data_IF_824857938773
#
_entry.id   IF_824857938773
#
_cell.length_a   1.000
_cell.length_b   1.000
_cell.length_c   1.000
_cell.angle_alpha   90.00
_cell.angle_beta   90.00
_cell.angle_gamma   90.00
#
_symmetry.space_group_name_H-M   'P 1'
#
loop_
_entity.id
_entity.type
_entity.pdbx_description
1 polymer ?
#
# COMPACT_ATOMS: atom_id res chain seq x y z
N UNK A 1 45.94 72.33 37.54
CA UNK A 1 45.16 71.96 36.12
C UNK A 1 43.96 71.14 36.25
N UNK A 2 43.01 72.14 35.40
CA UNK A 2 41.47 72.42 36.20
C UNK A 2 40.43 70.97 34.58
N UNK A 3 40.44 69.71 35.32
CA UNK A 3 39.47 69.16 34.66
C UNK A 3 37.61 69.71 34.86
N UNK A 4 37.66 69.61 33.91
CA UNK A 4 36.07 70.32 33.24
C UNK A 4 35.55 68.61 33.39
N UNK A 5 34.20 68.58 33.84
CA UNK A 5 33.09 68.00 33.51
C UNK A 5 31.99 68.50 32.65
N UNK A 6 32.01 67.65 31.89
CA UNK A 6 30.29 67.83 30.78
C UNK A 6 29.70 67.08 30.98
N UNK A 7 28.63 67.30 31.86
CA UNK A 7 27.27 66.75 32.15
C UNK A 7 26.11 66.76 30.96
N UNK A 8 25.94 65.82 30.22
CA UNK A 8 25.13 65.66 29.20
C UNK A 8 23.80 65.02 29.74
N UNK A 9 22.60 65.67 29.74
CA UNK A 9 21.28 65.15 29.89
C UNK A 9 20.88 64.02 29.04
N UNK A 10 20.32 63.31 29.58
CA UNK A 10 19.71 61.60 29.17
C UNK A 10 18.17 62.00 28.90
N UNK A 11 17.52 62.24 27.98
CA UNK A 11 16.66 61.82 27.63
C UNK A 11 15.72 60.89 27.07
N UNK A 12 14.72 60.61 28.32
CA UNK A 12 14.09 59.56 28.27
C UNK A 12 12.95 59.40 27.73
N UNK A 13 12.74 58.44 26.48
CA UNK A 13 11.63 58.65 25.59
C UNK A 13 11.05 57.41 25.70
N UNK A 14 9.67 57.80 26.76
CA UNK A 14 8.87 57.09 27.10
C UNK A 14 8.32 56.33 25.82
N UNK A 15 8.25 55.29 25.41
CA UNK A 15 7.32 54.66 24.05
C UNK A 15 6.30 53.70 25.24
N UNK A 16 4.91 54.29 24.94
CA UNK A 16 4.14 53.80 25.14
C UNK A 16 3.18 52.68 24.34
N UNK A 17 3.57 51.15 24.39
CA UNK A 17 3.08 50.29 23.80
C UNK A 17 1.48 50.24 23.62
N UNK A 18 1.08 50.58 22.79
CA UNK A 18 -0.20 49.87 22.38
C UNK A 18 -0.62 49.18 22.01
N UNK A 19 -1.55 48.75 23.62
CA UNK A 19 -2.12 47.29 23.37
C UNK A 19 -3.07 47.31 22.13
N UNK A 20 -2.62 45.85 20.84
CA UNK A 20 -3.76 45.63 20.38
C UNK A 20 -4.73 44.81 21.08
N UNK A 21 -5.76 44.73 21.13
CA UNK A 21 -6.86 43.99 21.06
C UNK A 21 -6.93 42.86 20.45
N UNK A 22 -6.89 41.74 21.44
CA UNK A 22 -7.55 40.49 20.51
C UNK A 22 -8.79 40.23 20.47
N UNK A 23 -9.34 40.49 19.62
CA UNK A 23 -10.77 40.36 19.10
C UNK A 23 -10.88 38.52 18.97
N UNK A 24 -11.48 38.40 20.05
CA UNK A 24 -11.79 36.70 20.29
C UNK A 24 -12.83 36.29 19.08
N UNK A 25 -11.93 35.62 18.20
CA UNK A 25 -13.04 35.24 16.82
C UNK A 25 -13.96 33.97 17.77
N UNK A 26 -15.31 33.83 17.91
CA UNK A 26 -15.83 33.07 18.20
C UNK A 26 -16.80 32.19 16.98
N UNK A 27 -15.86 31.28 16.79
CA UNK A 27 -15.99 30.22 15.81
C UNK A 27 -17.19 29.63 16.36
N UNK A 28 -18.57 29.94 15.74
CA UNK A 28 -19.72 29.51 15.93
C UNK A 28 -19.54 27.83 15.29
N UNK A 29 -19.85 26.93 15.94
CA UNK A 29 -19.99 25.60 15.32
C UNK A 29 -20.85 25.33 14.25
N UNK A 30 -20.39 25.61 13.18
CA UNK A 30 -21.19 24.92 11.84
C UNK A 30 -21.74 24.05 12.13
N UNK A 31 -23.48 23.64 11.64
CA UNK A 31 -23.39 22.02 11.86
C UNK A 31 -23.30 21.67 10.50
N UNK A 32 -21.53 21.13 10.72
CA UNK A 32 -21.50 20.02 9.22
C UNK A 32 -22.18 18.44 9.51
N UNK A 33 -22.93 18.78 9.13
CA UNK A 33 -23.70 17.35 8.77
C UNK A 33 -21.72 16.41 8.15
N UNK A 34 -21.47 15.99 9.04
CA UNK A 34 -20.77 15.31 8.92
C UNK A 34 -20.89 13.66 8.23
N UNK A 35 -20.72 13.62 7.07
CA UNK A 35 -20.89 12.23 6.44
C UNK A 35 -20.29 11.25 6.79
N UNK A 36 -21.31 9.91 7.64
CA UNK A 36 -20.94 8.63 8.28
C UNK A 36 -19.45 8.04 7.24
N UNK A 37 -18.16 7.99 8.00
CA UNK A 37 -17.12 7.15 6.77
C UNK A 37 -15.95 8.12 6.91
N UNK A 38 -16.22 9.62 7.34
CA UNK A 38 -15.14 10.81 6.78
C UNK A 38 -14.17 11.01 8.16
N UNK A 39 -14.25 10.34 9.31
CA UNK A 39 -12.76 10.40 9.84
C UNK A 39 -12.20 9.41 9.94
N UNK A 40 -10.74 10.06 9.79
CA UNK A 40 -9.69 8.84 10.02
C UNK A 40 -8.87 9.78 11.26
N UNK A 41 -8.41 8.86 11.65
CA UNK A 41 -7.11 8.63 13.13
C UNK A 41 -6.10 8.42 12.62
N UNK A 42 -5.08 9.13 12.84
CA UNK A 42 -3.44 8.58 12.67
C UNK A 42 -3.10 7.55 13.65
N UNK A 43 -2.51 6.23 12.89
CA UNK A 43 -1.89 5.38 13.84
C UNK A 43 -0.51 5.82 13.94
N UNK A 44 0.31 6.02 15.12
CA UNK A 44 1.60 5.74 15.79
C UNK A 44 2.26 4.81 15.50
N UNK A 45 2.84 4.91 14.52
CA UNK A 45 4.01 3.54 14.47
C UNK A 45 5.37 4.23 14.55
N UNK A 46 6.48 2.80 15.18
CA UNK A 46 7.86 3.38 15.70
C UNK A 46 8.68 3.96 14.04
N UNK A 47 8.10 2.90 12.95
CA UNK A 47 8.85 2.52 11.82
C UNK A 47 7.38 2.65 10.68
N UNK A 48 7.35 3.67 10.20
CA UNK A 48 6.00 3.62 8.80
C UNK A 48 5.35 4.43 9.38
N UNK A 49 4.09 4.84 8.97
CA UNK A 49 2.84 5.23 9.25
C UNK A 49 1.44 4.61 9.17
N UNK A 50 -0.02 5.27 9.75
CA UNK A 50 -1.15 4.60 9.11
C UNK A 50 -2.16 5.43 9.52
N UNK A 51 -3.27 5.00 9.50
CA UNK A 51 -4.35 5.50 9.46
C UNK A 51 -5.52 4.05 9.97
N UNK A 52 -6.70 4.58 10.36
CA UNK A 52 -7.78 4.16 10.45
C UNK A 52 -9.08 4.68 10.55
N UNK A 53 -9.82 4.13 9.43
CA UNK A 53 -11.26 4.73 8.95
C UNK A 53 -12.28 3.38 10.07
N UNK A 54 -13.67 3.84 9.84
CA UNK A 54 -14.64 3.24 10.50
C UNK A 54 -14.32 1.96 9.93
N UNK A 55 -13.96 1.01 8.89
CA UNK A 55 -13.93 -0.36 8.18
C UNK A 55 -12.54 -0.89 7.66
N UNK A 56 -11.53 0.10 7.62
CA UNK A 56 -10.15 0.30 7.43
C UNK A 56 -9.55 0.65 7.94
N UNK A 57 -8.04 0.09 7.89
CA UNK A 57 -6.39 0.28 8.47
C UNK A 57 -5.78 0.50 7.07
N UNK A 58 -4.85 1.66 7.01
CA UNK A 58 -4.28 1.49 6.18
C UNK A 58 -2.72 2.11 6.55
N UNK A 59 -1.71 1.62 5.97
CA UNK A 59 -0.36 1.62 6.71
C UNK A 59 0.27 1.33 5.95
N UNK A 60 1.82 2.26 5.99
CA UNK A 60 2.73 2.54 4.55
C UNK A 60 3.89 2.44 5.61
N UNK A 61 4.82 1.12 4.97
CA UNK A 61 6.75 1.71 5.45
C UNK A 61 7.23 2.88 5.50
N UNK A 62 8.29 3.05 5.79
CA UNK A 62 8.90 4.36 6.04
C UNK A 62 10.40 3.54 6.11
N UNK A 63 11.19 3.40 4.83
CA UNK A 63 12.57 2.40 5.03
C UNK A 63 13.47 3.54 5.14
N UNK A 64 13.45 5.24 5.09
CA UNK A 64 14.17 6.18 5.32
C UNK A 64 13.91 6.62 6.71
N UNK A 65 12.73 6.39 7.56
CA UNK A 65 12.48 6.73 8.99
C UNK A 65 13.80 6.29 9.76
N UNK A 66 13.80 6.72 10.72
CA UNK A 66 15.03 6.55 11.87
C UNK A 66 14.87 5.31 12.52
N UNK A 67 13.72 4.47 12.56
CA UNK A 67 13.75 3.30 13.54
C UNK A 67 13.64 2.18 12.63
N UNK A 68 13.97 2.51 11.29
CA UNK A 68 13.69 1.44 10.35
C UNK A 68 15.32 0.75 10.26
N UNK A 69 16.20 1.36 10.68
CA UNK A 69 17.67 -0.12 10.68
C UNK A 69 17.48 -0.81 12.10
N UNK A 70 16.76 -0.44 13.28
CA UNK A 70 16.49 -1.25 14.27
C UNK A 70 15.38 -2.47 13.84
N UNK A 71 14.55 -2.81 12.70
CA UNK A 71 14.00 -3.62 12.48
C UNK A 71 12.72 -3.74 13.32
N UNK A 72 12.17 -2.50 13.90
CA UNK A 72 11.25 -2.80 15.05
C UNK A 72 10.40 -1.83 14.31
N UNK A 73 9.13 -2.11 15.53
CA UNK A 73 7.75 -1.23 15.32
C UNK A 73 7.00 -0.68 14.29
N UNK A 74 7.18 -1.69 13.16
CA UNK A 74 6.94 -1.49 11.73
C UNK A 74 5.45 -1.82 11.64
N UNK A 75 4.82 -1.65 10.42
CA UNK A 75 3.80 -2.05 9.72
C UNK A 75 3.37 -3.22 10.44
N UNK A 76 4.33 -4.10 10.40
CA UNK A 76 4.24 -5.85 10.95
C UNK A 76 3.46 -5.60 12.32
N UNK A 77 3.71 -4.98 13.21
CA UNK A 77 2.71 -4.67 14.48
C UNK A 77 1.43 -4.79 14.22
N UNK A 78 0.85 -4.10 13.75
CA UNK A 78 -0.72 -4.51 13.89
C UNK A 78 -1.21 -5.64 12.97
N UNK A 79 -0.74 -6.29 12.12
CA UNK A 79 -1.28 -7.26 11.43
C UNK A 79 -0.67 -8.71 12.80
N UNK A 80 0.72 -8.90 13.82
CA UNK A 80 0.88 -9.50 14.28
C UNK A 80 -0.48 -9.08 15.71
N UNK A 81 -0.97 -8.07 15.84
CA UNK A 81 -1.53 -8.27 17.12
C UNK A 81 -3.34 -8.37 15.98
N UNK A 82 -3.81 -8.54 14.92
CA UNK A 82 -4.93 -9.20 14.40
C UNK A 82 -4.76 -10.43 14.15
N UNK A 83 -3.36 -11.41 13.97
CA UNK A 83 -3.27 -12.69 14.05
C UNK A 83 -3.63 -13.10 15.60
N UNK A 84 -2.76 -12.16 16.52
CA UNK A 84 -3.37 -12.64 17.89
C UNK A 84 -4.87 -12.73 18.40
N UNK A 85 -5.70 -12.08 17.72
CA UNK A 85 -6.97 -11.97 18.00
C UNK A 85 -7.86 -12.72 17.33
N UNK A 86 -6.87 -13.49 16.62
CA UNK A 86 -7.79 -14.41 15.65
C UNK A 86 -8.81 -15.79 16.54
N UNK A 87 -9.90 -16.01 15.93
CA UNK A 87 -10.36 -16.98 17.07
C UNK A 87 -10.98 -18.52 15.96
N UNK A 88 -11.16 -18.34 14.76
CA UNK A 88 -11.52 -19.12 13.92
C UNK A 88 -10.78 -19.73 12.73
N UNK A 89 -10.18 -18.53 11.83
CA UNK A 89 -9.44 -19.11 11.10
C UNK A 89 -8.02 -18.26 10.25
N UNK A 90 -7.22 -18.17 9.91
CA UNK A 90 -6.18 -17.85 8.97
C UNK A 90 -5.89 -18.53 8.12
N UNK A 91 -5.99 -18.04 6.54
CA UNK A 91 -5.69 -18.04 5.39
C UNK A 91 -4.66 -17.23 5.17
N UNK A 92 -3.19 -17.38 4.55
CA UNK A 92 -2.26 -16.40 4.09
C UNK A 92 -1.59 -17.13 2.81
N UNK A 93 -1.68 -16.13 2.02
CA UNK A 93 -1.38 -16.73 0.62
C UNK A 93 0.14 -15.10 0.64
N UNK A 94 1.39 -16.50 0.85
CA UNK A 94 2.32 -15.12 0.69
C UNK A 94 3.33 -15.35 -0.56
N UNK A 95 3.58 -14.47 -0.90
CA UNK A 95 5.05 -14.67 -2.19
C UNK A 95 6.53 -15.20 -1.21
N UNK A 96 6.65 -14.46 -0.52
CA UNK A 96 7.26 -14.75 0.53
C UNK A 96 6.92 -14.76 2.27
N UNK A 97 8.04 -15.29 2.99
CA UNK A 97 7.42 -15.36 4.38
C UNK A 97 8.80 -15.67 5.16
N UNK A 98 9.57 -14.33 5.75
CA UNK A 98 10.52 -14.78 6.65
C UNK A 98 10.46 -13.92 7.54
N UNK A 99 9.16 -12.74 8.08
CA UNK A 99 8.90 -11.99 9.42
C UNK A 99 9.32 -12.79 10.48
N UNK A 100 9.77 -13.29 11.57
CA UNK A 100 9.58 -13.72 12.06
C UNK A 100 8.96 -13.24 13.22
N UNK A 101 8.46 -12.13 13.49
CA UNK A 101 7.01 -11.65 14.25
C UNK A 101 5.73 -12.09 13.63
N UNK A 102 5.43 -12.57 12.18
CA UNK A 102 4.53 -12.73 11.72
C UNK A 102 4.52 -14.36 11.83
N UNK A 103 5.65 -15.15 11.74
CA UNK A 103 5.61 -16.67 11.92
C UNK A 103 5.45 -16.77 13.55
N UNK A 104 6.25 -16.37 14.26
CA UNK A 104 5.75 -16.51 15.20
C UNK A 104 4.02 -16.36 16.23
N UNK A 105 3.51 -15.55 15.78
CA UNK A 105 2.04 -15.24 15.80
C UNK A 105 1.12 -16.28 15.15
N UNK A 106 1.59 -16.75 13.50
CA UNK A 106 0.90 -17.62 12.80
C UNK A 106 1.04 -19.44 13.81
N UNK A 107 2.35 -19.61 14.24
CA UNK A 107 2.45 -20.74 15.21
C UNK A 107 1.91 -20.44 16.52
N UNK A 108 1.77 -19.67 17.08
CA UNK A 108 0.94 -19.64 18.93
C UNK A 108 -0.49 -19.47 18.08
N UNK A 109 -1.09 -18.84 16.78
CA UNK A 109 -2.53 -18.66 16.76
C UNK A 109 -2.68 -20.43 16.85
N UNK A 110 -2.18 -21.26 15.61
CA UNK A 110 -2.10 -22.67 15.90
C UNK A 110 -2.39 -23.38 16.82
N UNK A 111 -0.98 -22.79 17.85
CA UNK A 111 -1.61 -23.82 19.28
C UNK A 111 -2.45 -23.48 19.99
N UNK A 112 -3.30 -22.23 20.00
CA UNK A 112 -4.68 -21.93 20.32
C UNK A 112 -5.49 -22.71 19.60
N UNK A 113 -5.56 -23.46 18.69
CA UNK A 113 -6.19 -24.20 18.02
C UNK A 113 -7.31 -23.01 16.80
N UNK A 114 -6.74 -22.18 16.75
CA UNK A 114 -6.94 -21.51 15.09
C UNK A 114 -6.65 -22.17 13.81
N UNK A 115 -7.52 -22.48 13.13
CA UNK A 115 -7.17 -23.51 12.14
C UNK A 115 -6.32 -22.29 10.61
N UNK A 116 -4.96 -22.36 11.09
CA UNK A 116 -3.73 -21.83 10.30
C UNK A 116 -3.81 -22.38 8.83
N UNK A 117 -3.73 -21.73 7.75
CA UNK A 117 -3.05 -22.56 6.31
C UNK A 117 -1.95 -21.33 5.84
N UNK A 118 -1.34 -22.00 5.08
CA UNK A 118 -0.37 -21.00 4.06
C UNK A 118 -0.11 -21.69 2.80
N UNK A 119 -0.71 -20.65 1.51
CA UNK A 119 0.02 -21.01 0.59
C UNK A 119 1.53 -20.11 -0.23
N UNK A 120 2.09 -20.38 -0.48
CA UNK A 120 3.44 -19.97 -0.69
C UNK A 120 4.03 -20.33 -2.49
N UNK A 121 4.78 -19.18 -2.75
CA UNK A 121 5.64 -19.45 -4.06
C UNK A 121 6.39 -20.69 -3.15
N UNK A 122 6.36 -21.68 -4.32
CA UNK A 122 7.07 -22.83 -4.59
C UNK A 122 8.62 -22.53 -4.42
N UNK A 123 9.28 -21.98 -4.84
CA UNK A 123 10.51 -21.44 -4.95
C UNK A 123 11.20 -20.88 -3.51
N UNK A 124 10.35 -20.35 -2.67
CA UNK A 124 10.35 -20.10 -1.49
C UNK A 124 10.07 -21.16 -0.27
N UNK A 125 9.76 -22.38 -0.16
CA UNK A 125 9.47 -23.03 0.35
C UNK A 125 10.20 -23.81 1.54
N UNK A 126 11.30 -23.97 0.78
CA UNK A 126 12.80 -24.25 1.57
C UNK A 126 13.42 -23.48 2.77
N UNK A 127 12.61 -22.41 2.67
CA UNK A 127 13.34 -21.43 3.48
C UNK A 127 12.95 -21.53 4.86
N UNK A 128 13.85 -20.81 5.95
CA UNK A 128 13.91 -21.28 7.64
C UNK A 128 12.42 -21.48 7.91
N UNK A 129 11.68 -20.20 7.55
CA UNK A 129 10.42 -19.76 8.29
C UNK A 129 9.19 -20.30 7.74
N UNK A 130 9.26 -20.85 6.45
CA UNK A 130 8.50 -21.78 6.00
C UNK A 130 8.59 -23.53 6.58
N UNK A 131 9.47 -23.74 6.56
CA UNK A 131 9.90 -25.14 6.95
C UNK A 131 9.50 -24.81 8.94
N UNK A 132 9.63 -23.97 9.40
CA UNK A 132 9.38 -23.52 10.88
C UNK A 132 8.10 -23.69 11.24
N UNK A 133 7.21 -23.26 9.94
CA UNK A 133 5.32 -23.40 10.24
C UNK A 133 5.13 -24.66 9.70
N UNK A 134 5.74 -25.59 8.82
CA UNK A 134 5.44 -26.91 8.55
C UNK A 134 5.79 -27.84 10.21
N UNK A 135 7.38 -27.24 10.77
CA UNK A 135 7.39 -28.18 11.94
C UNK A 135 6.72 -27.80 13.19
N UNK A 136 5.95 -26.62 13.14
CA UNK A 136 4.73 -26.53 14.22
C UNK A 136 3.48 -27.04 13.44
N UNK A 137 3.34 -27.65 12.72
CA UNK A 137 2.24 -28.58 11.95
C UNK A 137 0.89 -27.33 11.47
N UNK A 138 1.69 -26.48 11.03
CA UNK A 138 0.65 -25.88 10.06
C UNK A 138 0.72 -26.48 8.82
N UNK A 139 -0.35 -26.77 7.97
CA UNK A 139 -0.75 -27.10 6.61
C UNK A 139 0.04 -25.75 5.76
N UNK A 140 1.18 -26.08 5.04
CA UNK A 140 2.04 -25.21 3.86
C UNK A 140 2.22 -25.84 2.46
N UNK A 141 1.68 -24.63 1.70
CA UNK A 141 1.81 -25.81 0.36
C UNK A 141 2.24 -24.32 -0.73
N UNK A 142 2.96 -25.26 -1.57
CA UNK A 142 3.56 -24.46 -2.64
C UNK A 142 2.64 -24.49 -3.91
N UNK A 143 2.74 -23.72 -5.02
CA UNK A 143 2.22 -23.42 -6.15
C UNK A 143 3.00 -24.65 -7.06
N UNK A 144 2.29 -24.69 -8.21
CA UNK A 144 3.48 -25.96 -9.19
C UNK A 144 3.18 -25.54 -10.58
N UNK A 145 3.13 -23.93 -10.84
CA UNK A 145 3.52 -23.61 -12.13
C UNK A 145 4.53 -23.09 -12.83
N UNK A 146 4.78 -22.28 -14.04
CA UNK A 146 5.79 -21.80 -14.54
C UNK A 146 5.61 -19.90 -13.87
N UNK A 147 4.26 -19.74 -13.26
CA UNK A 147 4.03 -18.67 -13.37
C UNK A 147 4.78 -18.18 -11.56
N UNK A 148 4.11 -17.02 -10.64
CA UNK A 148 4.60 -17.29 -9.61
C UNK A 148 3.07 -16.83 -8.71
N UNK A 149 2.98 -17.18 -7.70
CA UNK A 149 1.81 -17.27 -6.75
C UNK A 149 2.59 -16.35 -5.71
N UNK A 150 2.02 -14.88 -6.62
CA UNK A 150 2.64 -13.84 -5.94
C UNK A 150 1.62 -12.99 -5.12
N UNK A 151 0.67 -13.17 -5.29
CA UNK A 151 -0.13 -12.86 -3.84
C UNK A 151 0.16 -12.54 -2.21
N UNK A 152 0.13 -11.76 -2.09
CA UNK A 152 0.34 -10.98 -0.52
C UNK A 152 -1.16 -10.79 0.45
N UNK A 153 -1.73 -11.74 0.79
CA UNK A 153 -2.66 -11.44 1.74
C UNK A 153 -2.86 -12.21 3.00
N UNK A 154 -3.86 -12.26 3.77
CA UNK A 154 -4.19 -12.82 4.93
C UNK A 154 -5.80 -13.01 4.73
N UNK A 155 -6.46 -13.72 4.59
CA UNK A 155 -8.20 -13.70 5.41
C UNK A 155 -7.96 -14.59 7.02
N UNK A 156 -8.80 -13.13 7.62
CA UNK A 156 -8.67 -13.51 8.81
C UNK A 156 -10.06 -13.82 9.62
N UNK A 157 -10.32 -14.91 10.42
CA UNK A 157 -11.67 -15.14 11.15
C UNK A 157 -12.57 -14.88 9.81
N UNK A 158 -12.72 -15.00 8.62
CA UNK A 158 -13.27 -14.50 7.41
C UNK A 158 -13.97 -13.67 7.59
N UNK A 159 -14.03 -12.65 7.99
CA UNK A 159 -14.19 -11.48 8.50
C UNK A 159 -13.84 -10.18 7.68
N UNK A 160 -12.32 -10.06 7.87
CA UNK A 160 -11.33 -8.99 7.39
C UNK A 160 -10.34 -9.73 6.81
N UNK A 161 -9.95 -8.99 5.80
CA UNK A 161 -8.79 -8.98 4.53
C UNK A 161 -7.50 -8.17 4.99
N UNK A 162 -6.59 -8.80 4.39
CA UNK A 162 -4.94 -7.93 4.88
C UNK A 162 -4.48 -8.28 3.34
N UNK A 163 -4.44 -7.08 3.54
CA UNK A 163 -4.02 -7.06 1.22
C UNK A 163 -2.44 -5.44 1.21
N UNK A 164 -2.01 -5.56 0.20
CA UNK A 164 -1.43 -4.92 -0.35
C UNK A 164 0.18 -5.29 -1.09
N UNK A 165 0.81 -4.30 -1.13
CA UNK A 165 2.07 -5.00 -1.79
C UNK A 165 3.36 -5.50 -0.89
N UNK A 166 2.97 -5.63 0.49
CA UNK A 166 3.72 -5.93 1.14
C UNK A 166 4.54 -7.45 1.61
N UNK A 167 5.39 -7.78 1.00
CA UNK A 167 6.13 -9.26 1.34
C UNK A 167 6.07 -9.08 2.59
N UNK A 168 5.57 -10.47 3.83
CA UNK A 168 6.10 -10.18 4.66
C UNK A 168 7.55 -10.76 5.21
N UNK A 169 8.47 -10.30 5.11
CA UNK A 169 9.73 -10.51 4.98
C UNK A 169 10.55 -8.89 6.03
N UNK A 170 11.29 -9.33 6.72
CA UNK A 170 12.16 -7.76 6.87
C UNK A 170 12.41 -6.75 6.03
N UNK A 171 12.43 -6.88 5.16
CA UNK A 171 12.97 -6.44 3.84
C UNK A 171 11.64 -5.13 3.29
N UNK A 172 10.60 -6.60 2.91
CA UNK A 172 9.14 -5.71 3.15
C UNK A 172 8.97 -4.76 3.70
N UNK A 173 8.94 -5.18 4.94
CA UNK A 173 8.53 -4.17 7.00
C UNK A 173 9.42 -2.78 6.48
N UNK A 174 11.05 -2.94 6.63
CA UNK A 174 12.15 -2.16 6.66
C UNK A 174 12.67 -1.53 6.01
N UNK A 175 12.64 -1.94 4.83
CA UNK A 175 14.22 -1.58 3.71
C UNK A 175 13.26 -0.97 2.51
N UNK A 176 12.21 -1.69 2.16
CA UNK A 176 10.99 -1.21 0.93
C UNK A 176 10.18 -0.27 0.85
N UNK A 177 9.49 0.39 0.53
CA UNK A 177 8.71 1.35 -0.15
C UNK A 177 7.47 0.16 -0.13
N UNK A 178 6.13 0.33 0.76
CA UNK A 178 4.84 -0.61 0.43
C UNK A 178 4.32 -0.35 1.40
N UNK A 179 2.84 -0.78 1.18
CA UNK A 179 1.22 -0.44 1.51
C UNK A 179 1.03 -1.62 1.88
N UNK A 180 0.18 -1.63 3.20
CA UNK A 180 -0.77 -2.91 3.38
C UNK A 180 -1.81 -2.24 4.25
N UNK A 181 -2.86 -2.91 3.55
CA UNK A 181 -4.48 -2.62 3.90
C UNK A 181 -5.09 -3.34 5.06
N UNK A 182 -5.76 -3.07 5.28
CA UNK A 182 -6.63 -3.93 6.76
C UNK A 182 -8.32 -3.76 6.21
N UNK A 183 -9.03 -4.72 5.68
CA UNK A 183 -10.48 -3.80 5.30
C UNK A 183 -11.74 -5.53 6.25
N UNK A 184 -12.50 -4.78 7.07
CA UNK A 184 -13.56 -5.41 7.41
C UNK A 184 -14.55 -5.01 6.84
N UNK A 185 -14.76 -6.79 6.12
CA UNK A 185 -15.65 -7.18 5.26
C UNK A 185 -15.92 -8.31 4.73
N UNK A 186 -17.14 -9.25 5.46
CA UNK A 186 -17.09 -10.21 5.24
C UNK A 186 -17.42 -10.78 3.52
N UNK A 187 -17.75 -9.98 2.90
CA UNK A 187 -18.06 -10.20 1.39
C UNK A 187 -16.78 -10.10 0.40
N UNK A 188 -15.94 -9.45 1.10
CA UNK A 188 -14.39 -9.28 0.44
C UNK A 188 -14.13 -10.56 0.96
N UNK A 189 -13.56 -10.53 2.56
CA UNK A 189 -13.19 -11.86 2.49
C UNK A 189 -13.44 -13.15 2.12
N UNK A 190 -14.79 -13.37 1.59
CA UNK A 190 -15.40 -14.43 1.11
C UNK A 190 -14.50 -14.54 -0.27
N UNK A 191 -14.88 -13.60 -0.90
CA UNK A 191 -13.67 -13.37 -2.49
C UNK A 191 -12.32 -14.49 -2.32
N UNK A 192 -11.97 -13.62 -1.18
CA UNK A 192 -10.44 -13.64 -0.90
C UNK A 192 -10.39 -15.49 -0.02
N UNK A 193 -11.15 -15.55 0.50
CA UNK A 193 -11.06 -17.72 1.00
C UNK A 193 -11.64 -18.21 -0.11
N UNK A 194 -12.54 -17.77 -1.46
CA UNK A 194 -12.34 -18.96 -2.15
C UNK A 194 -11.29 -18.59 -3.37
N UNK A 195 -10.62 -17.47 -3.66
CA UNK A 195 -9.49 -17.55 -4.36
C UNK A 195 -8.24 -18.32 -3.13
N UNK A 196 -8.59 -18.02 -1.92
CA UNK A 196 -7.29 -18.88 -1.42
C UNK A 196 -7.41 -20.60 -1.16
N UNK A 197 -9.21 -21.30 -1.11
CA UNK A 197 -9.14 -22.58 -1.47
C UNK A 197 -9.14 -22.73 -2.69
N UNK A 198 -9.09 -21.98 -3.81
CA UNK A 198 -9.08 -22.58 -5.28
C UNK A 198 -7.19 -23.13 -4.98
N UNK A 199 -6.34 -22.63 -4.47
CA UNK A 199 -4.79 -22.80 -4.25
C UNK A 199 -4.73 -23.83 -3.54
N UNK A 200 -5.64 -23.63 -2.33
CA UNK A 200 -5.48 -24.70 -1.08
C UNK A 200 -5.58 -25.86 -0.85
N UNK A 201 -6.89 -26.09 -1.62
CA UNK A 201 -7.82 -27.16 -1.72
C UNK A 201 -7.88 -27.77 -2.97
N UNK A 202 -8.24 -27.12 -3.91
CA UNK A 202 -8.60 -27.89 -5.74
C UNK A 202 -7.02 -27.52 -6.46
N UNK A 203 -6.50 -27.18 -5.75
CA UNK A 203 -4.83 -27.07 -6.17
C UNK A 203 -4.59 -26.43 -7.81
N UNK A 204 -5.24 -24.95 -7.96
CA UNK A 204 -5.67 -24.25 -9.08
C UNK A 204 -4.36 -22.88 -8.72
N UNK A 205 -3.72 -23.15 -10.07
CA UNK A 205 -2.68 -21.80 -9.88
C UNK A 205 -2.73 -21.28 -11.39
N UNK A 206 -2.85 -20.27 -11.42
CA UNK A 206 -1.83 -19.54 -12.89
C UNK A 206 -3.20 -19.64 -13.78
N UNK A 207 -2.81 -19.70 -15.35
CA UNK A 207 -4.41 -19.63 -16.11
C UNK A 207 -4.88 -20.46 -16.49
N UNK A 208 -5.97 -20.23 -17.07
CA UNK A 208 -7.09 -20.96 -17.53
C UNK A 208 -8.30 -21.89 -16.46
N UNK A 209 -8.08 -20.82 -15.27
CA UNK A 209 -9.12 -21.05 -14.34
C UNK A 209 -10.34 -19.84 -14.17
N UNK A 210 -11.57 -20.49 -14.48
CA UNK A 210 -12.70 -19.49 -14.91
C UNK A 210 -12.55 -18.69 -13.00
N UNK A 211 -12.96 -17.27 -14.01
CA UNK A 211 -13.36 -16.20 -12.70
C UNK A 211 -14.27 -16.94 -11.64
N UNK A 212 -14.06 -16.45 -10.69
CA UNK A 212 -14.76 -17.00 -9.38
C UNK A 212 -15.15 -16.29 -8.19
N UNK A 213 -15.02 -14.81 -8.06
CA UNK A 213 -15.09 -13.51 -7.73
C UNK A 213 -16.44 -13.48 -7.24
N UNK A 214 -16.89 -14.18 -6.10
CA UNK A 214 -18.69 -13.76 -6.35
C UNK A 214 -19.18 -12.57 -5.73
N UNK A 215 -18.21 -11.93 -5.19
CA UNK A 215 -18.74 -9.93 -4.89
C UNK A 215 -17.31 -8.95 -5.82
N UNK A 216 -17.40 -9.59 -6.88
CA UNK A 216 -16.82 -8.38 -7.94
C UNK A 216 -16.60 -7.22 -7.49
N UNK A 217 -18.00 -6.65 -6.77
CA UNK A 217 -18.25 -5.11 -6.49
C UNK A 217 -18.26 -5.02 -5.35
N UNK A 218 -17.98 -4.29 -4.01
CA UNK A 218 -18.37 -4.81 -2.82
C UNK A 218 -18.45 -3.05 -2.28
N UNK A 219 -20.00 -3.08 -1.67
CA UNK A 219 -19.79 -1.20 -0.82
C UNK A 219 -19.50 -1.27 0.37
N UNK A 220 -18.58 -0.37 1.16
CA UNK A 220 -18.67 0.07 2.91
C UNK A 220 -18.85 1.59 2.97
N UNK A 221 -19.66 1.87 3.36
CA UNK A 221 -19.61 3.26 3.84
C UNK A 221 -20.05 3.92 2.75
N UNK A 222 -20.79 3.60 1.76
CA UNK A 222 -20.67 4.78 0.67
C UNK A 222 -19.40 3.97 -0.53
N UNK A 223 -18.48 3.63 0.31
CA UNK A 223 -17.01 3.21 -0.65
C UNK A 223 -17.18 2.09 -1.46
N UNK A 224 -17.14 2.35 -2.77
CA UNK A 224 -16.98 1.41 -3.84
C UNK A 224 -15.99 1.07 -4.12
N UNK A 225 -15.80 -0.76 -3.83
CA UNK A 225 -14.37 -1.00 -3.90
C UNK A 225 -14.59 -2.71 -5.01
N UNK A 226 -13.59 -2.84 -6.15
CA UNK A 226 -13.98 -3.54 -7.13
C UNK A 226 -12.41 -4.31 -6.94
N UNK A 227 -12.82 -5.68 -6.56
CA UNK A 227 -11.79 -6.72 -6.57
C UNK A 227 -11.56 -7.07 -7.90
N UNK A 228 -10.54 -7.53 -8.31
CA UNK A 228 -10.39 -8.68 -9.04
C UNK A 228 -8.70 -9.98 -9.19
N UNK A 229 -8.91 -10.86 -9.19
CA UNK A 229 -7.47 -11.66 -9.78
C UNK A 229 -7.35 -12.34 -10.84
N UNK A 230 -5.90 -12.11 -10.90
CA UNK A 230 -5.16 -12.38 -11.97
C UNK A 230 -4.77 -13.95 -12.01
N UNK A 231 -4.44 -14.43 -13.17
CA UNK A 231 -4.51 -14.12 -14.24
C UNK A 231 -6.49 -14.07 -14.72
N UNK A 232 -7.12 -14.22 -14.25
CA UNK A 232 -8.69 -14.93 -14.24
C UNK A 232 -9.53 -13.73 -14.60
N UNK A 233 -9.63 -12.53 -13.81
CA UNK A 233 -10.57 -11.52 -13.84
C UNK A 233 -9.92 -10.33 -14.66
N UNK A 234 -9.11 -10.58 -15.52
CA UNK A 234 -8.74 -9.28 -16.62
C UNK A 234 -8.66 -8.39 -16.10
N UNK A 235 -7.42 -8.38 -14.91
CA UNK A 235 -7.33 -7.18 -14.47
C UNK A 235 -6.66 -5.51 -14.89
N UNK A 236 -5.73 -6.45 -16.02
CA UNK A 236 -5.56 -5.31 -17.11
C UNK A 236 -6.95 -4.31 -18.05
N UNK A 237 -7.53 -4.66 -18.36
CA UNK A 237 -8.98 -4.27 -18.90
C UNK A 237 -9.28 -3.07 -18.03
N UNK A 238 -9.81 -3.97 -17.02
CA UNK A 238 -10.14 -2.86 -15.53
C UNK A 238 -9.27 -1.46 -15.05
N UNK A 239 -8.15 -1.94 -15.17
CA UNK A 239 -7.01 -0.77 -15.14
C UNK A 239 -7.50 0.23 -16.33
N UNK A 240 -7.16 -0.36 -17.70
CA UNK A 240 -7.31 0.40 -18.93
C UNK A 240 -8.28 1.19 -18.73
N UNK A 241 -10.11 0.72 -18.56
CA UNK A 241 -10.77 1.77 -18.45
C UNK A 241 -11.12 2.66 -17.55
N UNK A 242 -10.70 2.32 -16.42
CA UNK A 242 -10.21 3.16 -15.25
C UNK A 242 -9.35 4.33 -15.66
N UNK A 243 -8.15 4.23 -16.13
CA UNK A 243 -7.09 4.43 -16.48
C UNK A 243 -7.25 5.67 -17.95
N UNK A 244 -8.47 5.46 -18.29
CA UNK A 244 -9.00 5.77 -19.80
C UNK A 244 -10.37 6.91 -19.15
N UNK A 245 -10.77 6.69 -18.11
CA UNK A 245 -11.75 7.91 -17.70
C UNK A 245 -11.24 8.64 -16.89
N UNK A 246 -9.46 8.90 -16.43
CA UNK A 246 -9.25 10.08 -15.48
C UNK A 246 -9.83 10.75 -16.47
N UNK A 247 -9.72 11.93 -15.51
CA UNK A 247 -9.98 13.25 -16.17
C UNK A 247 -9.27 14.45 -15.35
N UNK A 248 -8.38 14.27 -14.43
CA UNK A 248 -7.81 15.04 -13.88
C UNK A 248 -6.13 15.11 -13.82
N UNK A 249 -5.97 13.57 -13.19
CA UNK A 249 -4.70 13.34 -12.89
C UNK A 249 -4.43 11.77 -12.74
N UNK A 250 -3.23 12.12 -13.37
CA UNK A 250 -2.56 9.78 -12.60
C UNK A 250 -1.32 10.14 -12.02
N UNK A 251 -1.62 9.47 -10.91
CA UNK A 251 -0.28 9.43 -10.10
C UNK A 251 -0.07 8.07 -9.83
N UNK A 252 1.62 7.60 -9.95
CA UNK A 252 1.91 6.62 -9.53
C UNK A 252 3.05 6.35 -8.64
N UNK A 253 3.03 4.84 -8.08
CA UNK A 253 4.22 4.48 -7.56
C UNK A 253 4.34 2.69 -7.82
N UNK A 254 5.48 2.39 -8.69
CA UNK A 254 5.53 1.51 -9.25
C UNK A 254 6.50 0.87 -8.89
N UNK A 255 6.85 -0.63 -8.62
CA UNK A 255 8.02 -2.16 -8.90
C UNK A 255 8.01 -1.77 -10.15
N UNK A 256 7.29 -2.66 -10.84
CA UNK A 256 7.82 -2.81 -12.22
C UNK A 256 6.60 -2.53 -12.97
N UNK A 257 6.90 -1.34 -14.32
CA UNK A 257 5.86 -0.45 -15.09
C UNK A 257 6.21 -1.74 -16.75
N UNK A 258 5.67 -2.59 -17.23
CA UNK A 258 6.72 -2.77 -18.58
C UNK A 258 5.02 -3.32 -19.24
N UNK A 259 3.96 -2.90 -18.82
CA UNK A 259 2.73 -2.37 -19.71
C UNK A 259 2.69 -1.45 -20.54
N UNK A 260 2.48 -2.01 -22.20
CA UNK A 260 2.65 -1.05 -23.19
C UNK A 260 1.23 -1.04 -22.92
N UNK A 261 0.24 -1.35 -23.08
CA UNK A 261 -1.31 -0.78 -23.15
C UNK A 261 -1.21 0.27 -21.90
N UNK A 262 -1.19 -0.31 -20.59
CA UNK A 262 -1.56 1.01 -19.74
C UNK A 262 -0.53 1.90 -20.16
N UNK A 263 0.97 1.89 -20.13
CA UNK A 263 1.65 3.30 -20.60
C UNK A 263 1.27 3.88 -22.21
N UNK A 264 0.47 3.39 -22.84
CA UNK A 264 0.13 4.26 -23.78
C UNK A 264 -0.99 4.89 -23.38
N UNK A 265 -1.59 4.43 -22.75
CA UNK A 265 -3.12 5.30 -22.02
C UNK A 265 -2.46 6.23 -21.00
N UNK A 266 -1.75 6.03 -20.82
CA UNK A 266 -1.03 6.83 -19.21
C UNK A 266 0.06 8.19 -20.20
N UNK A 267 0.91 7.94 -21.69
CA UNK A 267 1.28 8.81 -22.16
C UNK A 267 0.29 9.68 -23.00
N UNK A 268 -1.17 8.93 -23.93
CA UNK A 268 -2.15 9.44 -24.14
C UNK A 268 -2.84 10.75 -23.57
N UNK A 269 -3.06 10.85 -21.82
CA UNK A 269 -3.50 11.38 -20.85
C UNK A 269 -2.57 12.42 -20.47
N UNK A 270 -1.41 12.46 -20.73
CA UNK A 270 -0.20 13.22 -20.53
C UNK A 270 -0.49 14.46 -21.70
N UNK A 271 -1.05 14.03 -22.96
CA UNK A 271 -0.83 14.54 -24.72
C UNK A 271 -2.28 15.48 -24.39
N UNK A 272 -3.06 14.85 -23.56
CA UNK A 272 -4.68 14.96 -23.35
C UNK A 272 -4.22 16.91 -22.30
N UNK A 273 -3.54 16.77 -21.29
CA UNK A 273 -3.19 17.83 -20.45
C UNK A 273 -3.17 17.44 -19.42
N UNK A 274 -3.44 16.09 -18.95
CA UNK A 274 -3.71 15.74 -17.43
C UNK A 274 -2.43 16.06 -16.77
N UNK A 275 -2.41 15.95 -15.55
CA UNK A 275 -1.08 15.82 -14.44
C UNK A 275 -0.98 14.75 -14.42
N UNK A 276 0.31 14.31 -15.06
CA UNK A 276 0.43 12.98 -14.75
C UNK A 276 1.93 13.02 -14.01
N UNK A 277 2.25 12.41 -12.93
CA UNK A 277 3.69 11.81 -12.23
C UNK A 277 3.79 10.95 -11.79
N UNK A 278 5.19 10.06 -11.75
CA UNK A 278 5.33 8.96 -10.93
C UNK A 278 6.53 8.33 -10.25
N UNK A 279 7.06 8.15 -9.43
CA UNK A 279 8.39 6.82 -8.83
C UNK A 279 8.32 6.04 -9.75
N UNK A 280 9.22 5.14 -9.94
CA UNK A 280 9.38 4.02 -10.60
C UNK A 280 10.83 2.91 -9.69
N UNK A 281 10.74 2.02 -9.11
CA UNK A 281 12.24 1.54 -8.72
C UNK A 281 13.27 1.36 -9.74
N UNK A 282 14.07 1.47 -9.53
CA UNK A 282 15.84 1.37 -9.50
C UNK A 282 16.40 0.12 -10.59
N UNK A 283 15.76 -0.80 -9.94
CA UNK A 283 16.55 -1.99 -10.08
C UNK A 283 15.38 -2.36 -11.47
N UNK A 284 14.39 -2.12 -11.52
CA UNK A 284 13.48 -2.67 -11.93
C UNK A 284 13.46 -2.09 -14.01
N UNK A 285 13.97 -0.34 -13.74
CA UNK A 285 14.18 0.20 -14.70
C UNK A 285 15.38 -0.17 -15.56
N UNK A 286 16.17 -0.30 -14.56
CA UNK A 286 17.50 -1.29 -15.24
C UNK A 286 17.69 -2.56 -15.82
N UNK A 287 16.78 -3.77 -15.29
CA UNK A 287 16.68 -4.79 -15.48
C UNK A 287 15.92 -5.50 -16.42
N UNK A 288 14.56 -4.78 -16.38
CA UNK A 288 13.30 -5.24 -17.04
C UNK A 288 13.76 -4.72 -19.03
N UNK A 289 13.49 -5.56 -19.45
CA UNK A 289 13.07 -5.26 -20.69
C UNK A 289 11.59 -5.02 -20.93
N UNK A 290 11.79 -3.47 -21.59
CA UNK A 290 10.28 -2.84 -22.14
C UNK A 290 10.04 -1.96 -21.04
N UNK A 291 10.76 -1.84 -19.84
CA UNK A 291 10.21 -0.35 -18.79
C UNK A 291 9.44 0.76 -19.57
N UNK A 292 7.98 1.21 -19.30
CA UNK A 292 7.93 2.78 -19.44
C UNK A 292 8.54 3.52 -18.68
N UNK A 293 9.73 3.46 -18.33
CA UNK A 293 10.60 4.74 -18.17
C UNK A 293 10.97 5.72 -18.85
N UNK A 294 11.46 5.02 -20.03
CA UNK A 294 12.33 6.19 -20.94
C UNK A 294 11.03 6.84 -21.43
N UNK A 295 10.06 5.84 -22.18
CA UNK A 295 9.00 6.24 -23.13
C UNK A 295 8.24 7.47 -22.29
N UNK A 296 7.81 7.38 -20.91
CA UNK A 296 7.68 8.54 -19.91
C UNK A 296 8.16 9.75 -19.92
N UNK A 297 9.28 9.38 -19.71
CA UNK A 297 10.53 10.38 -19.82
C UNK A 297 10.19 11.38 -21.24
N UNK A 298 9.96 10.56 -22.62
CA UNK A 298 9.91 11.09 -23.72
C UNK A 298 9.10 11.61 -23.99
N UNK A 299 7.65 11.48 -23.55
CA UNK A 299 6.28 12.27 -23.22
C UNK A 299 6.57 13.83 -22.88
N UNK A 300 7.69 13.49 -21.61
CA UNK A 300 7.48 14.84 -21.15
C UNK A 300 6.75 14.54 -18.93
N UNK A 301 6.13 13.34 -18.92
CA UNK A 301 5.82 13.03 -17.68
C UNK A 301 7.36 13.29 -16.69
N UNK A 302 6.66 14.16 -15.24
CA UNK A 302 7.50 13.87 -14.44
C UNK A 302 7.61 12.08 -13.58
N UNK A 303 8.29 11.71 -14.24
CA UNK A 303 8.54 9.95 -13.53
C UNK A 303 10.31 10.35 -13.16
N UNK A 304 10.29 9.72 -11.89
CA UNK A 304 11.36 9.97 -11.41
C UNK A 304 11.59 8.08 -10.81
N UNK A 305 13.00 8.18 -10.43
CA UNK A 305 13.57 6.86 -9.93
C UNK A 305 13.93 6.90 -8.44
N UNK A 306 13.19 5.86 -7.84
CA UNK A 306 13.02 6.13 -6.29
C UNK A 306 14.72 6.47 -5.65
N UNK A 307 14.89 6.93 -4.95
CA UNK A 307 15.59 7.45 -3.77
C UNK A 307 16.09 7.12 -2.86
N UNK A 308 15.90 5.40 -2.80
CA UNK A 308 15.97 4.35 -1.38
C UNK A 308 17.41 3.36 -1.71
N UNK A 309 17.55 2.82 -0.90
CA UNK A 309 18.70 1.66 -1.02
C UNK A 309 17.92 0.39 -0.89
N UNK A 310 16.62 0.39 -1.01
CA UNK A 310 14.98 -0.73 -0.95
C UNK A 310 14.36 -0.56 -1.82
N UNK A 311 13.63 -1.15 -2.32
CA UNK A 311 12.63 -1.30 -3.31
C UNK A 311 11.88 -0.23 -3.27
N UNK A 312 11.26 0.30 -4.82
CA UNK A 312 9.90 1.30 -4.80
C UNK A 312 8.97 0.12 -4.76
N UNK A 313 8.85 -0.43 -3.73
CA UNK A 313 8.37 -1.78 -4.50
C UNK A 313 6.17 -1.79 -4.01
N UNK A 314 5.57 -0.35 -4.01
CA UNK A 314 4.25 -0.36 -4.49
C UNK A 314 3.77 -0.79 -5.88
N UNK A 315 2.40 -0.89 -5.90
CA UNK A 315 2.08 -1.22 -7.29
C UNK A 315 0.69 -0.44 -7.67
N UNK A 316 0.85 0.99 -7.63
CA UNK A 316 -0.33 1.60 -7.35
C UNK A 316 -0.82 2.50 -8.15
N UNK A 317 -1.89 3.10 -8.59
CA UNK A 317 -2.31 3.97 -9.35
C UNK A 317 -3.45 5.04 -8.33
N UNK A 318 -2.96 6.18 -8.52
CA UNK A 318 -3.94 7.18 -7.81
C UNK A 318 -4.52 8.05 -9.07
N UNK A 319 -6.02 7.79 -8.86
CA UNK A 319 -6.33 8.42 -10.32
C UNK A 319 -7.35 9.71 -9.67
N UNK A 320 -7.31 10.89 -10.58
CA UNK A 320 -7.69 11.92 -10.19
C UNK A 320 -8.23 12.47 -8.85
N UNK A 321 -7.39 12.36 -7.78
CA UNK A 321 -7.14 12.01 -6.21
C UNK A 321 -8.03 11.44 -5.56
N UNK A 322 -9.13 11.31 -6.38
CA UNK A 322 -10.18 10.06 -5.88
C UNK A 322 -10.24 8.15 -5.75
N UNK A 323 -9.49 7.77 -6.20
CA UNK A 323 -9.86 6.39 -7.04
C UNK A 323 -8.42 5.94 -6.91
N UNK A 324 -7.81 4.94 -5.67
CA UNK A 324 -6.69 4.17 -5.40
C UNK A 324 -6.88 2.84 -5.83
N UNK A 325 -5.84 2.25 -6.80
CA UNK A 325 -5.34 0.81 -7.21
C UNK A 325 -4.67 0.74 -6.37
N UNK A 326 -4.59 -0.41 -5.93
CA UNK A 326 -3.75 -1.59 -4.98
C UNK A 326 -3.31 -2.83 -4.86
N UNK A 327 -2.70 -3.46 -4.41
CA UNK A 327 -2.30 -4.85 -4.74
C UNK A 327 -0.96 -5.44 -4.40
N UNK A 328 -0.98 -6.36 -4.95
CA UNK A 328 0.24 -6.98 -5.30
C UNK A 328 0.49 -7.38 -6.47
N UNK A 329 -0.01 -6.99 -7.70
CA UNK A 329 -0.10 -6.59 -9.05
C UNK A 329 0.80 -5.60 -10.17
N UNK A 330 2.09 -6.37 -10.46
CA UNK A 330 2.85 -5.53 -11.16
C UNK A 330 2.27 -5.14 -12.52
N UNK A 331 2.59 -3.66 -12.98
CA UNK A 331 2.03 -3.80 -14.28
C UNK A 331 2.83 -4.11 -15.39
N UNK A 332 2.47 -5.23 -15.63
CA UNK A 332 3.49 -6.19 -16.62
C UNK A 332 2.69 -7.44 -16.98
N UNK A 333 2.70 -7.53 -18.11
CA UNK A 333 2.69 -8.89 -18.65
C UNK A 333 2.57 -10.29 -18.10
N UNK A 334 3.66 -10.63 -17.36
CA UNK A 334 3.71 -11.88 -16.50
C UNK A 334 2.56 -11.83 -15.52
N UNK A 335 1.98 -10.27 -14.26
CA UNK A 335 1.02 -10.60 -13.84
C UNK A 335 -0.24 -10.50 -14.39
N UNK A 336 -0.46 -10.57 -15.40
CA UNK A 336 -2.16 -10.57 -16.40
C UNK A 336 -1.98 -12.17 -16.44
N UNK A 337 -1.13 -12.50 -17.29
CA UNK A 337 -1.21 -13.84 -18.06
C UNK A 337 -0.64 -14.87 -17.57
N UNK A 338 0.09 -15.36 -16.36
CA UNK A 338 0.80 -16.33 -15.85
C UNK A 338 1.27 -16.23 -13.70
N UNK A 339 0.71 -15.24 -13.41
CA UNK A 339 1.09 -14.94 -12.06
C UNK A 339 -0.49 -14.83 -11.44
N UNK A 340 -0.56 -15.49 -10.01
CA UNK A 340 -1.99 -15.52 -9.26
C UNK A 340 -1.50 -14.03 -8.61
N UNK A 341 -2.69 -13.07 -8.66
CA UNK A 341 -2.15 -11.78 -7.99
C UNK A 341 -3.79 -11.54 -7.45
N UNK A 342 -3.38 -10.08 -6.81
CA UNK A 342 -4.76 -9.40 -6.29
C UNK A 342 -4.47 -7.95 -6.62
N UNK A 343 -5.95 -7.46 -6.89
CA UNK A 343 -5.94 -6.35 -6.99
C UNK A 343 -7.60 -5.28 -6.54
N UNK A 344 -7.14 -4.57 -6.01
CA UNK A 344 -8.43 -3.75 -5.26
C UNK A 344 -8.35 -2.03 -6.14
N UNK A 345 -9.53 -1.52 -6.48
CA UNK A 345 -9.97 -0.50 -7.26
C UNK A 345 -10.99 0.00 -5.96
N UNK A 346 -10.11 1.07 -5.07
CA UNK A 346 -11.07 1.83 -4.04
C UNK A 346 -11.53 3.19 -4.57
N UNK A 347 -12.90 3.53 -4.49
CA UNK A 347 -13.59 4.99 -5.26
C UNK A 347 -13.45 5.44 -3.86
N UNK A 348 -12.83 6.33 -2.80
CA UNK A 348 -12.71 6.82 -1.69
C UNK A 348 -11.48 7.99 -1.32
N UNK A 349 -11.90 9.52 -1.73
CA UNK A 349 -11.35 10.46 -1.73
C UNK A 349 -10.17 10.58 -0.41
N UNK A 350 -10.60 10.03 0.70
CA UNK A 350 -9.68 10.00 1.95
C UNK A 350 -8.70 9.05 1.61
N UNK A 351 -8.82 8.09 1.44
CA UNK A 351 -8.25 6.42 0.86
C UNK A 351 -6.98 7.63 0.27
N UNK A 352 -7.29 7.92 -0.56
CA UNK A 352 -6.83 8.79 -2.45
C UNK A 352 -5.55 9.75 -1.55
N UNK A 353 -6.13 10.41 -0.85
CA UNK A 353 -5.52 11.74 0.33
C UNK A 353 -3.86 10.74 0.41
N UNK A 354 -4.46 9.80 1.40
CA UNK A 354 -3.34 9.01 2.21
C UNK A 354 -2.37 8.48 1.09
N UNK A 355 -2.60 8.51 -0.11
CA UNK A 355 -1.98 7.67 -0.74
C UNK A 355 -0.93 8.98 -2.25
N UNK A 356 -1.74 10.18 -2.13
CA UNK A 356 -0.82 10.81 -2.31
C UNK A 356 0.08 11.79 -1.18
N UNK A 357 -0.11 11.69 -0.37
CA UNK A 357 0.67 11.74 1.23
C UNK A 357 1.95 10.89 0.79
N UNK A 358 1.75 9.44 0.47
CA UNK A 358 3.08 8.03 0.53
C UNK A 358 3.39 9.25 -0.76
N UNK A 359 2.81 9.29 -1.73
CA UNK A 359 3.27 10.36 -3.06
C UNK A 359 4.33 10.77 -2.91
N UNK A 360 3.55 12.13 -2.13
CA UNK A 360 4.73 13.46 -1.66
C UNK A 360 6.17 12.79 -0.75
N UNK A 361 5.32 11.83 0.05
CA UNK A 361 6.75 11.86 0.88
C UNK A 361 8.35 10.75 0.09
N UNK A 362 7.50 10.38 -1.29
CA UNK A 362 7.99 9.20 -1.73
C UNK A 362 8.70 9.80 -3.01
N UNK A 363 8.66 10.66 -3.52
CA UNK A 363 8.75 11.88 -4.71
C UNK A 363 9.83 12.44 -4.17
N UNK A 364 9.71 13.18 -2.83
CA UNK A 364 10.70 14.43 -2.30
C UNK A 364 12.02 13.35 -1.75
N UNK A 365 12.54 12.30 -1.75
CA UNK A 365 13.48 11.78 -1.57
C UNK A 365 13.99 10.97 -3.22
N UNK A 366 12.79 10.55 -4.06
CA UNK A 366 12.84 10.68 -5.30
C UNK A 366 13.80 11.35 -6.29
N UNK A 367 14.93 10.83 -7.33
CA UNK A 367 15.73 11.38 -8.31
C UNK A 367 15.39 11.74 -9.56
N UNK A 368 15.76 12.69 -10.57
CA UNK A 368 15.91 12.88 -11.89
C UNK A 368 16.78 12.02 -12.24
N UNK A 369 17.11 11.49 -13.21
CA UNK A 369 18.71 10.95 -14.23
C UNK A 369 19.46 11.79 -13.51
#
# INVERSE_FOLDING_TARGET
>A
MKINHYLVPILAICLTISSCGQIPITSTPGNGTTTPGSEITPIDLASGHGVKGSWFELYFTDPTGPLSPQATGGVDGPLVEAIAGARLSIDAAAYSLSLNSVRFALIDAHRRGVQVRVVMESTNMDRSDPQALIEAGIPVIGDNMDGLMHNKFMVIDKSEVWLGSMNFTDSGTYDDNNNLMRIHSTKLAENYSLEFKEMFEDGMFGPNIAPRTPNPIVTIDETRIENYFSPDDGVINALAMLLNGAEESIYFLTFSFTSNELGDIVRAKEEAGLTIAGVMDEEQISSNQGTEYDPFKQAGIDVRIDGIPGQMHHKVFIVDEKIVVLGSYNFSQNAELRNDENVIIVYNPIIAEQFILEFERVQKVARDD
#
